data_IF_649153443891
#
_entry.id   IF_649153443891
#
_cell.length_a   1.000
_cell.length_b   1.000
_cell.length_c   1.000
_cell.angle_alpha   90.00
_cell.angle_beta   90.00
_cell.angle_gamma   90.00
#
_symmetry.space_group_name_H-M   'P 1'
#
loop_
_entity.id
_entity.type
_entity.pdbx_description
1 polymer ?
#
# COMPACT_ATOMS: atom_id res chain seq x y z
N UNK A 1 41.33 -38.46 -52.56
CA UNK A 1 42.45 -37.89 -51.50
C UNK A 1 42.53 -36.16 -51.69
N UNK A 2 41.67 -35.20 -50.54
CA UNK A 2 41.88 -33.74 -50.07
C UNK A 2 41.45 -33.97 -48.94
N UNK A 3 42.28 -33.14 -48.35
CA UNK A 3 42.71 -32.95 -46.88
C UNK A 3 41.82 -32.08 -45.95
N UNK A 4 41.36 -32.78 -44.80
CA UNK A 4 40.33 -31.87 -43.83
C UNK A 4 41.26 -30.88 -42.98
N UNK A 5 41.30 -29.95 -42.64
CA UNK A 5 41.96 -29.08 -41.74
C UNK A 5 40.73 -28.17 -40.96
N UNK A 6 40.49 -28.21 -39.45
CA UNK A 6 39.70 -27.40 -38.86
C UNK A 6 40.53 -26.18 -38.06
N UNK A 7 39.16 -25.04 -38.28
CA UNK A 7 39.85 -24.26 -37.35
C UNK A 7 38.17 -23.82 -36.75
N UNK A 8 38.67 -23.62 -35.16
CA UNK A 8 37.94 -23.05 -34.08
C UNK A 8 37.23 -21.91 -34.29
N UNK A 9 36.19 -21.67 -33.72
CA UNK A 9 35.04 -20.77 -33.71
C UNK A 9 33.98 -21.53 -32.22
N UNK A 10 34.47 -21.38 -31.01
CA UNK A 10 33.60 -21.17 -29.88
C UNK A 10 32.88 -20.11 -30.09
N UNK A 11 31.44 -20.59 -30.28
CA UNK A 11 30.41 -19.92 -30.14
C UNK A 11 29.41 -19.86 -28.78
N UNK A 12 29.81 -19.08 -27.97
CA UNK A 12 29.79 -19.11 -26.42
C UNK A 12 28.24 -17.99 -26.82
N UNK A 13 27.02 -18.78 -26.75
CA UNK A 13 25.16 -18.65 -26.78
C UNK A 13 25.63 -18.22 -25.18
N UNK A 14 25.36 -17.05 -24.42
CA UNK A 14 24.91 -16.35 -23.46
C UNK A 14 23.28 -15.80 -23.71
N UNK A 15 22.60 -17.04 -23.41
CA UNK A 15 21.10 -16.74 -23.24
C UNK A 15 20.38 -16.04 -22.00
N UNK A 16 20.59 -14.62 -22.47
CA UNK A 16 19.69 -13.95 -21.49
C UNK A 16 18.84 -14.18 -20.79
N UNK A 17 17.97 -15.10 -19.99
CA UNK A 17 17.04 -15.20 -19.41
C UNK A 17 16.93 -13.71 -18.09
N UNK A 18 16.27 -12.89 -18.86
CA UNK A 18 15.67 -11.63 -18.68
C UNK A 18 14.58 -12.11 -17.49
N UNK A 19 14.58 -12.84 -16.46
CA UNK A 19 13.16 -12.61 -15.56
C UNK A 19 12.24 -11.51 -15.76
N UNK A 20 11.09 -11.51 -16.34
CA UNK A 20 9.86 -10.26 -16.75
C UNK A 20 10.18 -9.63 -15.49
N UNK A 21 10.70 -9.04 -15.04
CA UNK A 21 10.26 -7.75 -13.73
C UNK A 21 9.03 -7.42 -14.02
N UNK A 22 8.17 -7.99 -12.90
CA UNK A 22 6.65 -7.34 -12.88
C UNK A 22 6.67 -6.46 -12.42
N UNK A 23 6.03 -5.05 -13.46
CA UNK A 23 6.26 -3.89 -12.94
C UNK A 23 5.25 -3.65 -12.06
N UNK A 24 5.44 -3.44 -10.45
CA UNK A 24 5.26 -2.84 -9.40
C UNK A 24 4.69 -2.12 -9.87
N UNK A 25 2.96 -2.11 -9.68
CA UNK A 25 2.17 -0.84 -10.19
C UNK A 25 1.43 -0.14 -8.88
N UNK A 26 1.48 1.08 -9.35
CA UNK A 26 1.19 1.67 -7.99
C UNK A 26 0.42 2.07 -7.80
N UNK A 27 -0.02 1.33 -6.43
CA UNK A 27 -2.01 1.72 -5.81
C UNK A 27 -1.98 3.34 -5.55
N UNK A 28 -3.90 3.25 -5.59
CA UNK A 28 -3.81 4.89 -5.01
C UNK A 28 -4.57 4.11 -3.83
N UNK A 29 -4.73 5.14 -2.66
CA UNK A 29 -5.37 5.10 -1.29
C UNK A 29 -6.31 6.08 -1.51
N UNK A 30 -7.48 5.69 -0.96
CA UNK A 30 -8.93 6.84 -0.64
C UNK A 30 -9.54 6.59 0.72
N UNK A 31 -9.14 7.91 1.19
CA UNK A 31 -10.33 7.28 2.91
C UNK A 31 -11.53 8.05 2.65
N UNK A 32 -12.28 7.72 3.38
CA UNK A 32 -13.96 8.35 3.34
C UNK A 32 -14.10 8.30 4.95
N UNK A 33 -14.40 9.81 5.53
CA UNK A 33 -14.78 9.51 6.74
C UNK A 33 -16.18 9.83 6.79
N UNK A 34 -17.06 9.39 7.91
CA UNK A 34 -18.11 9.25 8.05
C UNK A 34 -18.27 10.16 9.61
N UNK A 35 -19.09 10.88 9.25
CA UNK A 35 -19.09 11.85 10.96
C UNK A 35 -20.00 10.89 11.78
N UNK A 36 -20.06 11.50 13.25
CA UNK A 36 -21.03 10.81 14.11
C UNK A 36 -22.47 11.24 14.23
N UNK A 37 -23.09 12.01 12.78
CA UNK A 37 -24.13 11.69 11.76
C UNK A 37 -24.99 10.87 10.95
N UNK A 38 -23.81 10.03 10.25
CA UNK A 38 -23.48 9.31 9.48
C UNK A 38 -23.89 9.99 8.20
N UNK A 39 -22.80 11.06 8.06
CA UNK A 39 -22.80 12.29 6.55
C UNK A 39 -21.31 12.31 6.68
N UNK A 40 -20.94 12.09 5.32
CA UNK A 40 -19.64 11.90 4.76
C UNK A 40 -18.84 13.54 4.98
N UNK A 41 -18.04 13.05 5.71
CA UNK A 41 -16.64 14.25 5.15
C UNK A 41 -16.32 14.15 4.13
N UNK A 42 -16.49 15.49 3.42
CA UNK A 42 -15.83 15.80 1.77
C UNK A 42 -14.28 15.57 2.12
N UNK A 43 -13.61 14.98 0.98
CA UNK A 43 -12.12 15.04 1.12
C UNK A 43 -12.08 15.71 -0.88
N UNK A 44 -10.84 15.61 -1.04
CA UNK A 44 -10.60 16.81 -2.14
C UNK A 44 -10.72 15.58 -3.53
N UNK A 45 -10.98 14.40 -3.59
CA UNK A 45 -10.51 13.84 -4.54
C UNK A 45 -11.41 13.81 -5.63
N UNK A 46 -11.16 13.52 -6.67
CA UNK A 46 -11.70 13.68 -8.51
C UNK A 46 -11.65 12.38 -8.72
N UNK A 47 -11.52 11.38 -8.55
CA UNK A 47 -11.46 10.22 -9.21
C UNK A 47 -13.18 9.64 -9.10
N UNK A 48 -13.23 9.80 -10.14
CA UNK A 48 -14.91 8.70 -10.74
C UNK A 48 -15.42 7.90 -9.76
N UNK A 49 -14.79 7.10 -9.30
CA UNK A 49 -15.15 6.09 -8.11
C UNK A 49 -14.78 6.16 -6.60
N UNK A 50 -13.87 7.56 -6.08
CA UNK A 50 -13.98 7.62 -4.97
C UNK A 50 -14.15 9.47 -4.63
N UNK A 51 -15.14 10.19 -5.70
CA UNK A 51 -16.00 11.04 -5.54
C UNK A 51 -15.73 11.90 -4.27
N UNK A 52 -15.16 13.31 -3.62
CA UNK A 52 -15.49 13.72 -2.69
C UNK A 52 -14.97 12.46 -1.22
N UNK A 53 -13.63 11.86 -1.82
CA UNK A 53 -12.83 11.05 -0.72
C UNK A 53 -11.77 12.14 -0.41
N UNK A 54 -10.71 11.71 0.49
CA UNK A 54 -9.57 12.07 0.70
C UNK A 54 -8.22 10.90 0.42
N UNK A 55 -7.64 11.79 -0.43
CA UNK A 55 -6.42 10.64 -1.00
C UNK A 55 -5.21 10.91 0.36
N UNK A 56 -4.66 9.67 0.67
CA UNK A 56 -3.86 9.31 1.07
C UNK A 56 -2.57 9.07 0.20
N UNK A 57 -1.28 9.51 0.89
CA UNK A 57 0.05 9.15 0.23
C UNK A 57 0.72 7.60 0.88
N UNK A 58 0.21 7.19 1.90
CA UNK A 58 0.36 6.41 2.84
C UNK A 58 -0.95 6.10 3.68
N UNK A 59 -0.33 4.76 4.27
CA UNK A 59 -0.90 4.54 5.75
C UNK A 59 -0.05 3.39 6.12
N UNK A 60 -0.86 3.09 7.69
CA UNK A 60 0.10 2.36 8.38
C UNK A 60 -1.84 1.57 9.41
N UNK A 61 -0.86 0.34 9.80
CA UNK A 61 -1.97 -0.72 10.44
C UNK A 61 -1.03 -1.34 11.61
N UNK A 62 -1.35 -1.27 13.06
CA UNK A 62 -0.26 -1.61 13.86
C UNK A 62 -1.56 -2.49 14.28
N UNK A 63 -0.27 -4.05 15.01
CA UNK A 63 -0.97 -4.78 15.91
C UNK A 63 0.47 -5.41 16.64
N UNK A 64 -0.16 -4.90 17.45
CA UNK A 64 0.79 -5.08 18.88
C UNK A 64 0.91 -6.22 19.93
N UNK A 65 1.24 -7.11 20.83
CA UNK A 65 0.98 -7.71 21.79
C UNK A 65 2.29 -7.18 23.04
N UNK A 66 1.12 -6.73 24.31
CA UNK A 66 1.72 -6.28 25.56
C UNK A 66 2.45 -7.62 25.95
N UNK A 67 3.91 -7.53 26.28
CA UNK A 67 4.72 -8.74 26.99
C UNK A 67 4.61 -9.92 26.45
N UNK A 68 6.07 -10.74 25.76
CA UNK A 68 5.53 -12.03 24.84
C UNK A 68 5.76 -12.95 25.57
N UNK A 69 6.39 -12.30 26.77
CA UNK A 69 6.95 -13.92 27.93
C UNK A 69 5.32 -14.13 29.13
N UNK A 70 4.35 -14.91 28.92
CA UNK A 70 3.34 -15.17 29.39
C UNK A 70 2.04 -14.77 28.80
N UNK A 71 1.71 -15.25 27.97
CA UNK A 71 0.64 -14.72 27.29
C UNK A 71 -0.33 -13.43 26.98
N UNK A 72 0.49 -12.78 26.61
CA UNK A 72 -0.11 -11.19 26.00
C UNK A 72 -0.89 -11.07 25.15
N UNK A 73 -2.02 -9.96 25.26
CA UNK A 73 -3.03 -10.08 24.51
C UNK A 73 -2.53 -9.14 23.32
N UNK A 74 -3.45 -9.65 21.69
CA UNK A 74 -2.69 -8.72 20.87
C UNK A 74 -3.71 -7.99 21.17
N UNK A 75 -3.31 -6.17 20.97
CA UNK A 75 -3.90 -5.06 20.64
C UNK A 75 -3.77 -4.40 19.10
N UNK A 76 -5.01 -3.76 19.04
CA UNK A 76 -3.98 -2.93 17.81
C UNK A 76 -3.51 -1.41 18.08
N UNK A 77 -2.72 -1.17 17.23
CA UNK A 77 -2.07 0.29 17.29
C UNK A 77 -2.89 1.34 16.64
N UNK A 78 -3.03 2.52 16.65
CA UNK A 78 -3.93 3.26 15.70
C UNK A 78 -3.62 3.03 14.18
N UNK A 79 -4.36 3.04 13.46
CA UNK A 79 -4.54 3.05 11.75
C UNK A 79 -4.06 4.82 11.77
N UNK A 80 -2.79 4.53 10.99
CA UNK A 80 -2.13 5.62 10.65
C UNK A 80 -2.03 5.89 8.65
N UNK A 81 -2.13 7.49 8.73
CA UNK A 81 -1.63 7.82 7.32
C UNK A 81 -1.56 9.11 7.33
N UNK A 82 -0.95 9.67 5.92
CA UNK A 82 -0.81 10.69 5.54
C UNK A 82 -1.30 11.07 4.64
N UNK A 83 -1.60 12.42 4.16
CA UNK A 83 -2.49 12.98 2.84
C UNK A 83 -1.52 14.44 2.40
N UNK A 84 -2.27 14.50 1.70
CA UNK A 84 -2.37 16.44 1.52
C UNK A 84 -3.32 17.59 1.81
N UNK A 85 -3.27 18.11 2.67
CA UNK A 85 -4.34 19.42 3.17
C UNK A 85 -5.60 19.06 2.01
N UNK A 86 -6.83 18.89 2.36
CA UNK A 86 -7.97 18.82 1.12
C UNK A 86 -8.84 19.46 2.32
N UNK A 87 -10.09 19.46 2.04
CA UNK A 87 -11.49 19.67 2.36
C UNK A 87 -11.79 18.86 3.39
N UNK A 88 -11.13 17.89 3.36
CA UNK A 88 -11.76 17.23 4.80
C UNK A 88 -11.06 17.92 6.11
N UNK A 89 -10.06 18.58 5.76
CA UNK A 89 -9.08 18.99 7.16
C UNK A 89 -9.98 19.97 8.16
N UNK A 90 -10.82 20.44 7.61
CA UNK A 90 -11.84 21.49 8.61
C UNK A 90 -12.52 20.70 9.36
N UNK A 91 -13.46 20.38 9.10
CA UNK A 91 -14.42 19.14 9.45
C UNK A 91 -13.38 17.57 10.22
N UNK A 92 -12.40 17.35 10.47
CA UNK A 92 -11.98 16.35 10.92
C UNK A 92 -10.95 17.32 12.25
N UNK A 93 -10.56 18.45 12.10
CA UNK A 93 -10.13 19.01 12.96
C UNK A 93 -11.12 19.34 13.97
N UNK A 94 -12.22 20.05 13.54
CA UNK A 94 -13.03 20.51 14.81
C UNK A 94 -13.74 19.11 15.46
N UNK A 95 -14.08 18.25 14.76
CA UNK A 95 -14.18 16.71 14.92
C UNK A 95 -13.49 16.58 16.24
N UNK A 96 -12.02 16.37 16.11
CA UNK A 96 -11.13 16.08 17.34
C UNK A 96 -10.81 16.91 18.04
N UNK A 97 -11.50 17.98 17.88
CA UNK A 97 -11.29 19.42 18.96
C UNK A 97 -12.49 19.47 19.91
N UNK A 98 -13.88 18.98 19.23
CA UNK A 98 -14.89 18.77 20.10
C UNK A 98 -15.15 17.31 21.10
N UNK A 99 -14.08 16.62 20.66
CA UNK A 99 -14.14 15.02 21.19
C UNK A 99 -15.13 14.48 20.61
N UNK A 100 -15.73 14.52 19.61
CA UNK A 100 -16.77 13.55 18.51
C UNK A 100 -16.16 12.73 17.70
N UNK A 101 -16.31 11.07 18.11
CA UNK A 101 -16.24 10.53 17.18
C UNK A 101 -16.72 10.45 15.63
N UNK A 102 -15.91 9.64 15.29
CA UNK A 102 -16.82 8.86 13.95
C UNK A 102 -17.72 7.92 13.94
N UNK A 103 -18.76 7.89 12.98
CA UNK A 103 -19.06 6.44 12.98
C UNK A 103 -18.53 5.37 12.53
N UNK A 104 -18.02 5.82 11.34
CA UNK A 104 -16.60 5.27 10.41
C UNK A 104 -15.86 5.86 9.56
N UNK A 105 -14.69 4.88 9.98
CA UNK A 105 -13.18 5.57 8.45
C UNK A 105 -13.03 4.35 7.44
N UNK A 106 -13.04 4.27 6.45
CA UNK A 106 -12.88 3.60 4.96
C UNK A 106 -11.49 3.86 4.39
N UNK A 107 -10.68 2.61 4.09
CA UNK A 107 -9.38 2.87 3.22
C UNK A 107 -10.03 1.99 2.14
N UNK A 108 -10.09 2.57 1.00
CA UNK A 108 -10.31 1.98 -0.59
C UNK A 108 -8.71 1.82 -0.98
N UNK A 109 -8.20 0.85 -1.60
CA UNK A 109 -6.61 0.47 -1.98
C UNK A 109 -7.23 0.08 -3.87
N UNK A 110 -7.11 1.01 -4.36
CA UNK A 110 -7.23 0.51 -5.63
C UNK A 110 -5.82 0.35 -7.08
N UNK A 111 -5.88 -0.30 -7.62
CA UNK A 111 -4.78 -0.31 -9.06
C UNK A 111 -5.88 0.17 -9.95
N UNK A 112 -4.58 0.78 -10.49
CA UNK A 112 -4.83 1.61 -12.00
C UNK A 112 -5.01 0.48 -12.70
N UNK A 113 -6.40 0.81 -13.68
CA UNK A 113 -6.46 -0.47 -14.90
C UNK A 113 -5.83 0.09 -16.16
N UNK A 114 -5.55 -1.30 -17.13
CA UNK A 114 -5.20 -0.86 -17.80
C UNK A 114 -6.16 -0.16 -18.80
N UNK A 115 -7.67 0.17 -18.31
CA UNK A 115 -8.43 1.08 -19.20
C UNK A 115 -8.17 2.58 -18.53
N UNK A 116 -7.87 2.85 -17.79
CA UNK A 116 -7.15 4.09 -17.16
C UNK A 116 -8.55 4.38 -16.14
N UNK A 117 -8.65 3.73 -15.45
CA UNK A 117 -9.56 3.63 -14.14
C UNK A 117 -9.00 2.96 -13.07
N UNK A 118 -9.48 3.66 -12.33
CA UNK A 118 -8.76 2.88 -10.84
C UNK A 118 -9.64 2.30 -10.48
N UNK A 119 -9.71 0.72 -10.00
CA UNK A 119 -10.13 -0.30 -9.72
C UNK A 119 -9.56 -0.92 -7.80
N UNK A 120 -11.07 -0.96 -7.14
CA UNK A 120 -10.68 -1.26 -5.75
C UNK A 120 -10.47 -2.89 -5.96
N UNK A 121 -9.69 -3.43 -5.33
CA UNK A 121 -9.68 -4.49 -5.28
C UNK A 121 -9.64 -4.68 -3.39
N UNK A 122 -8.87 -3.74 -2.72
CA UNK A 122 -9.06 -4.05 -0.77
C UNK A 122 -9.28 -3.09 -0.21
N UNK A 123 -10.64 -3.16 0.79
CA UNK A 123 -10.86 -2.01 1.80
C UNK A 123 -10.57 -2.47 3.27
N UNK A 124 -10.36 -1.62 3.64
CA UNK A 124 -10.32 -1.49 5.28
C UNK A 124 -11.65 -0.80 5.80
N UNK A 125 -12.45 -1.23 6.83
CA UNK A 125 -13.57 -0.66 7.40
C UNK A 125 -13.02 -0.46 8.95
N UNK A 126 -13.24 0.87 9.42
CA UNK A 126 -13.03 1.00 10.94
C UNK A 126 -13.62 1.42 11.58
N UNK A 127 -14.80 0.63 12.89
CA UNK A 127 -15.99 0.73 13.20
C UNK A 127 -16.07 0.82 14.76
N UNK A 128 -16.36 1.61 15.19
CA UNK A 128 -16.48 3.02 15.69
C UNK A 128 -15.28 2.97 15.54
N UNK A 129 -15.12 4.95 14.96
CA UNK A 129 -13.62 5.15 14.78
C UNK A 129 -13.38 6.40 15.39
N UNK A 130 -12.15 6.45 16.26
CA UNK A 130 -12.19 8.43 17.06
C UNK A 130 -10.85 8.74 16.30
N UNK A 131 -10.48 10.11 16.10
CA UNK A 131 -9.40 10.61 15.60
C UNK A 131 -8.68 10.58 17.18
N UNK A 132 -6.96 9.74 17.23
CA UNK A 132 -6.45 10.02 18.30
C UNK A 132 -5.68 10.92 17.90
N UNK A 133 -5.13 11.33 16.27
CA UNK A 133 -4.25 12.59 16.61
C UNK A 133 -4.09 13.07 14.99
N UNK A 134 -4.06 14.58 14.97
CA UNK A 134 -3.99 15.01 13.45
C UNK A 134 -2.64 15.68 13.66
N UNK A 135 -1.28 15.69 12.92
CA UNK A 135 -0.44 16.58 13.03
C UNK A 135 -0.19 17.11 11.82
N UNK A 136 -0.49 18.24 11.72
CA UNK A 136 0.10 19.34 9.95
C UNK A 136 1.26 19.94 10.27
N UNK A 137 1.95 19.67 8.95
CA UNK A 137 2.75 20.63 8.88
C UNK A 137 3.23 20.75 7.26
N UNK A 138 4.41 21.47 7.42
CA UNK A 138 3.92 22.54 5.56
C UNK A 138 5.93 23.31 5.24
N UNK A 139 6.20 22.66 4.68
CA UNK A 139 7.62 23.34 3.79
C UNK A 139 7.31 24.00 2.75
N UNK A 140 8.04 25.15 2.79
CA UNK A 140 8.06 26.17 1.18
C UNK A 140 8.16 25.45 0.57
N UNK A 141 7.28 25.76 -0.57
CA UNK A 141 7.73 25.10 -2.16
C UNK A 141 7.29 23.42 -2.29
N UNK A 142 5.92 23.22 -1.09
CA UNK A 142 5.88 22.07 -1.24
C UNK A 142 4.06 22.12 -0.71
N UNK A 143 3.04 21.17 -1.38
CA UNK A 143 1.76 20.80 -0.23
C UNK A 143 1.86 20.92 1.01
N UNK A 144 1.10 21.27 2.10
CA UNK A 144 1.27 20.81 3.35
C UNK A 144 0.78 19.38 3.98
N UNK A 145 0.96 19.24 4.54
CA UNK A 145 1.09 17.08 4.99
C UNK A 145 0.25 17.34 6.15
N UNK A 146 -0.77 16.21 6.19
CA UNK A 146 -1.07 16.01 7.50
C UNK A 146 -1.19 14.79 7.44
N UNK A 147 -1.10 14.39 8.53
CA UNK A 147 -0.81 12.95 9.33
C UNK A 147 -2.46 13.08 10.44
N UNK A 148 -2.85 11.73 9.86
CA UNK A 148 -3.63 11.33 11.24
C UNK A 148 -3.24 10.61 12.00
N UNK A 149 -4.27 9.92 12.44
CA UNK A 149 -4.13 8.07 13.63
C UNK A 149 -6.03 7.78 13.85
N UNK A 150 -6.51 6.88 13.97
CA UNK A 150 -7.39 6.24 14.35
C UNK A 150 -7.41 5.15 15.06
N UNK A 151 -7.89 5.52 16.17
CA UNK A 151 -8.81 4.09 16.97
C UNK A 151 -10.01 3.73 16.66
N UNK A 152 -10.11 2.26 16.85
CA UNK A 152 -11.34 1.78 16.21
C UNK A 152 -11.76 1.07 17.66
N UNK A 153 -13.05 -0.11 17.37
CA UNK A 153 -13.22 -1.45 18.16
C UNK A 153 -13.38 -2.27 17.21
N UNK A 154 -14.05 -2.47 15.89
CA UNK A 154 -14.05 -3.25 14.77
C UNK A 154 -13.19 -2.68 13.46
N UNK A 155 -12.88 -4.07 12.77
CA UNK A 155 -11.95 -3.70 11.73
C UNK A 155 -12.37 -5.25 10.83
N UNK A 156 -13.16 -3.98 9.66
CA UNK A 156 -13.67 -5.13 8.26
C UNK A 156 -12.98 -5.06 7.27
N UNK A 157 -12.45 -6.20 6.44
CA UNK A 157 -11.49 -6.38 5.69
C UNK A 157 -12.20 -6.72 4.51
N UNK A 158 -12.27 -6.48 3.23
CA UNK A 158 -13.16 -6.91 1.67
C UNK A 158 -11.62 -6.74 1.06
N UNK A 159 -11.65 -7.97 0.20
CA UNK A 159 -10.89 -8.57 -0.87
C UNK A 159 -11.68 -8.83 -1.87
N UNK A 160 -11.11 -8.64 -3.44
CA UNK A 160 -11.41 -9.53 -4.12
C UNK A 160 -10.07 -9.85 -5.21
N UNK A 161 -9.72 -10.65 -5.93
CA UNK A 161 -8.74 -11.01 -6.43
C UNK A 161 -8.56 -10.81 -7.98
N UNK A 162 -7.99 -10.90 -8.77
CA UNK A 162 -8.10 -10.73 -9.98
C UNK A 162 -7.37 -11.50 -10.74
N UNK A 163 -8.12 -11.72 -12.07
CA UNK A 163 -7.16 -13.33 -12.89
C UNK A 163 -6.54 -12.97 -13.62
N UNK A 164 -5.44 -13.64 -14.41
CA UNK A 164 -4.68 -13.48 -14.98
C UNK A 164 -4.86 -12.82 -16.69
N UNK A 165 -6.69 -12.85 -16.81
CA UNK A 165 -7.65 -12.60 -17.32
C UNK A 165 -8.49 -11.14 -17.21
N UNK A 166 -7.83 -10.49 -16.25
CA UNK A 166 -7.88 -9.29 -15.31
C UNK A 166 -9.64 -8.90 -15.17
N UNK A 167 -10.21 -10.66 -14.74
CA UNK A 167 -11.74 -10.34 -14.93
C UNK A 167 -11.55 -10.13 -13.02
N UNK A 168 -11.89 -9.18 -12.11
CA UNK A 168 -12.51 -9.61 -10.78
C UNK A 168 -13.61 -10.33 -10.36
N UNK A 169 -12.81 -11.41 -9.05
CA UNK A 169 -13.96 -12.18 -8.63
C UNK A 169 -14.89 -11.17 -7.53
N UNK A 170 -15.37 -12.55 -6.80
CA UNK A 170 -16.66 -11.55 -6.14
C UNK A 170 -15.77 -11.31 -4.67
N UNK A 171 -16.26 -10.27 -3.92
CA UNK A 171 -15.59 -9.44 -2.88
C UNK A 171 -15.64 -10.86 -1.80
N UNK A 172 -14.62 -11.05 -0.94
CA UNK A 172 -14.54 -11.73 0.20
C UNK A 172 -14.40 -11.07 1.18
N UNK A 173 -14.72 -11.60 2.27
CA UNK A 173 -14.98 -10.46 3.80
C UNK A 173 -14.66 -11.54 5.00
N UNK A 174 -13.77 -10.59 5.75
CA UNK A 174 -13.37 -10.73 7.10
C UNK A 174 -13.16 -9.72 8.00
N UNK A 175 -13.24 -10.13 9.60
CA UNK A 175 -13.18 -9.40 10.64
C UNK A 175 -12.86 -9.63 11.57
N UNK A 176 -11.85 -8.52 12.75
CA UNK A 176 -12.10 -8.36 13.92
C UNK A 176 -12.47 -8.14 14.96
N UNK A 177 -12.82 -7.95 16.22
CA UNK A 177 -13.16 -7.13 17.27
C UNK A 177 -12.20 -7.45 17.90
N UNK A 178 -12.46 -6.01 18.29
CA UNK A 178 -11.18 -5.90 19.61
C UNK A 178 -11.96 -4.55 20.81
N UNK A 179 -13.29 -5.12 20.95
CA UNK A 179 -13.97 -4.80 22.01
C UNK A 179 -14.10 -5.27 23.72
N UNK A 180 -14.01 -4.58 24.33
CA UNK A 180 -13.39 -4.81 25.73
C UNK A 180 -14.13 -6.27 26.36
N UNK A 181 -13.63 -7.03 26.33
CA UNK A 181 -14.20 -8.19 27.15
C UNK A 181 -13.80 -9.84 27.13
N UNK A 182 -13.54 -9.61 25.35
CA UNK A 182 -12.60 -10.66 24.82
C UNK A 182 -11.18 -10.80 25.04
N UNK A 183 -10.69 -11.89 25.49
CA UNK A 183 -9.31 -11.98 26.22
C UNK A 183 -8.04 -11.87 24.51
N UNK A 184 -8.92 -12.21 23.66
CA UNK A 184 -8.30 -11.95 21.95
C UNK A 184 -9.28 -12.26 21.25
N UNK A 185 -8.54 -10.97 20.13
CA UNK A 185 -9.27 -10.44 18.96
C UNK A 185 -9.57 -11.75 18.12
N UNK A 186 -11.13 -11.73 17.92
CA UNK A 186 -11.41 -13.39 17.11
C UNK A 186 -11.74 -12.79 15.79
N UNK A 187 -10.75 -13.68 14.78
CA UNK A 187 -10.86 -13.38 13.24
C UNK A 187 -12.32 -14.33 12.66
N UNK A 188 -13.22 -13.08 12.33
CA UNK A 188 -14.43 -14.03 11.39
C UNK A 188 -14.53 -13.57 10.13
N UNK A 189 -14.77 -14.82 9.10
CA UNK A 189 -14.58 -14.27 7.66
C UNK A 189 -13.69 -15.71 6.73
N UNK A 190 -13.33 -14.72 5.77
CA UNK A 190 -12.91 -15.68 4.75
C UNK A 190 -10.94 -15.10 4.75
N UNK A 191 -10.04 -15.99 5.27
CA UNK A 191 -8.52 -15.19 5.54
C UNK A 191 -8.02 -15.10 3.87
N UNK A 192 -8.64 -15.61 3.00
CA UNK A 192 -8.29 -14.72 1.68
C UNK A 192 -8.06 -13.29 1.96
N UNK A 193 -8.43 -12.44 2.98
CA UNK A 193 -8.64 -11.06 3.32
C UNK A 193 -7.42 -10.83 3.69
N UNK A 194 -6.54 -11.65 4.10
CA UNK A 194 -5.37 -11.19 4.90
C UNK A 194 -4.03 -11.58 3.93
N UNK A 195 -4.77 -11.79 2.50
CA UNK A 195 -3.48 -11.92 1.23
C UNK A 195 -3.62 -10.72 0.92
N UNK A 196 -5.28 -9.99 0.73
CA UNK A 196 -5.67 -8.78 0.14
C UNK A 196 -4.62 -7.59 0.66
N UNK A 197 -4.77 -7.43 2.44
CA UNK A 197 -4.31 -6.93 3.43
C UNK A 197 -2.32 -7.23 2.90
N UNK A 198 -1.96 -7.97 2.98
CA UNK A 198 -0.67 -8.22 2.35
C UNK A 198 -0.15 -7.64 1.07
N UNK A 199 -0.93 -7.93 0.05
CA UNK A 199 -1.24 -6.95 -1.09
C UNK A 199 -1.17 -5.48 -1.16
N UNK A 200 -2.38 -5.08 -0.26
CA UNK A 200 -2.16 -3.84 -0.31
C UNK A 200 -1.42 -3.03 0.71
N UNK A 201 -0.44 -3.55 1.37
CA UNK A 201 0.45 -3.31 2.00
C UNK A 201 1.51 -2.62 1.24
N UNK A 202 2.34 -0.98 1.21
CA UNK A 202 3.05 -0.70 0.08
C UNK A 202 4.48 -1.72 0.04
N UNK A 203 4.35 -2.19 -1.19
CA UNK A 203 5.76 -3.07 -1.00
C UNK A 203 6.84 -2.38 -1.66
N UNK A 204 8.42 -2.53 -0.11
CA UNK A 204 9.58 -1.57 -0.69
C UNK A 204 9.81 -1.49 -2.23
N UNK A 205 9.70 -0.30 -2.96
CA UNK A 205 9.92 -0.62 -4.31
C UNK A 205 11.37 -1.09 -4.62
N UNK A 206 11.65 -2.05 -5.68
CA UNK A 206 13.27 -2.37 -5.41
C UNK A 206 13.13 -1.74 -7.00
N UNK A 207 13.96 -0.40 -7.11
CA UNK A 207 14.28 0.36 -8.27
C UNK A 207 15.14 -0.23 -9.21
N UNK A 208 13.83 -1.02 -10.41
CA UNK A 208 14.90 -1.58 -11.22
C UNK A 208 15.89 -1.08 -12.30
N UNK A 209 15.56 0.26 -12.25
CA UNK A 209 16.78 1.09 -13.32
C UNK A 209 17.61 1.59 -12.50
N UNK A 210 18.24 2.10 -11.53
CA UNK A 210 19.53 2.33 -10.60
C UNK A 210 20.36 1.00 -10.69
N UNK A 211 19.56 -0.39 -10.33
CA UNK A 211 20.68 -1.47 -10.33
C UNK A 211 21.34 -1.91 -11.72
N UNK A 212 20.05 -1.92 -12.75
CA UNK A 212 20.63 -2.03 -13.87
C UNK A 212 21.61 -0.97 -14.35
N UNK A 213 21.27 0.04 -13.86
CA UNK A 213 22.03 1.35 -14.86
C UNK A 213 24.03 1.35 -13.97
N UNK A 214 23.78 0.65 -13.02
CA UNK A 214 25.18 -0.07 -12.01
C UNK A 214 25.67 -0.78 -12.24
N UNK A 215 24.76 -1.84 -12.45
CA UNK A 215 26.21 -2.81 -13.23
C UNK A 215 26.40 -2.71 -14.78
N UNK A 216 25.35 -1.56 -15.47
CA UNK A 216 26.11 -1.60 -16.55
C UNK A 216 27.19 -0.44 -16.54
N UNK A 217 27.37 0.54 -15.86
CA UNK A 217 28.31 1.81 -15.41
C UNK A 217 29.66 0.63 -14.97
N UNK A 218 29.61 -0.35 -13.92
CA UNK A 218 30.58 -1.01 -13.59
C UNK A 218 31.09 -1.73 -14.91
N UNK A 219 30.51 -2.48 -15.20
CA UNK A 219 30.39 -3.41 -16.79
C UNK A 219 31.79 -2.18 -17.39
N UNK A 220 31.18 -1.17 -18.37
CA UNK A 220 31.96 -0.25 -19.00
C UNK A 220 33.17 0.25 -18.11
N UNK A 221 33.04 0.18 -17.11
CA UNK A 221 34.48 0.72 -15.97
C UNK A 221 35.60 -0.42 -16.09
N UNK A 222 35.42 -1.77 -16.49
CA UNK A 222 36.11 -2.55 -15.97
C UNK A 222 36.42 -3.42 -17.86
N UNK A 223 36.14 -3.06 -18.31
CA UNK A 223 36.17 -3.08 -19.82
C UNK A 223 37.01 -1.75 -20.57
N UNK A 224 37.03 -0.98 -20.12
CA UNK A 224 37.89 0.65 -19.98
C UNK A 224 39.24 0.16 -19.66
N UNK A 225 39.43 -0.14 -18.20
CA UNK A 225 40.22 -0.52 -17.72
C UNK A 225 41.51 -1.60 -18.23
N UNK A 226 40.36 -3.13 -18.61
CA UNK A 226 41.91 -3.91 -19.44
C UNK A 226 41.65 -3.56 -20.55
N UNK A 227 41.42 -2.48 -21.22
CA UNK A 227 41.73 -1.81 -22.82
C UNK A 227 43.09 -1.55 -22.35
N UNK A 228 43.21 -0.55 -21.09
CA UNK A 228 44.37 0.21 -21.20
C UNK A 228 45.36 -0.77 -20.28
N UNK A 229 45.90 -2.10 -19.79
CA UNK A 229 46.29 -2.61 -19.11
C UNK A 229 47.41 -3.52 -20.42
N UNK A 230 46.67 -3.74 -22.25
CA UNK A 230 47.36 -4.23 -22.94
C UNK A 230 47.50 -3.62 -24.08
N UNK A 231 48.73 -2.17 -23.64
CA UNK A 231 49.23 -1.76 -24.19
C UNK A 231 50.44 -0.78 -23.69
#
# INVERSE_FOLDING_TARGET
MKTSTYSHRILLLLALGALGAGSAQADSYFLKFIDSKGVQIKGGSTDAHHKDFSEAGSWSLDLTVAAPVGGGKPQHGPFEWSQSVDSAFVPLFLSMVQGKGLQSAELDVARNSVAGNNQDYFKLVFEPAYLSELKTSATAGSSPLLNGGLSFSTLSLAYRQQDVRGTWSNWVTGSFNFMTGQSTPVFSGDPLVLEGLALAMPAAVPEPASTGLLLLGLASLGCWRQRRGAA
#
